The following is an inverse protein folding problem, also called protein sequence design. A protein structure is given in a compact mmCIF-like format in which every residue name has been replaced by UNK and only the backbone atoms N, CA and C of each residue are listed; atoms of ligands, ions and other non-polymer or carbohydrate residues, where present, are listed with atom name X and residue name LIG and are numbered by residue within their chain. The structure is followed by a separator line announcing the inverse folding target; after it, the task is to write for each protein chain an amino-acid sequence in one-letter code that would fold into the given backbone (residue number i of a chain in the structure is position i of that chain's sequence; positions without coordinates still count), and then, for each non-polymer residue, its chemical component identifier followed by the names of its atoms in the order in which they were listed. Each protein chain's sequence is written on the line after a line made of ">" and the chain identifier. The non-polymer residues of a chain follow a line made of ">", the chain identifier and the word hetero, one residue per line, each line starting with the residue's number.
data_IF_945691084925
#
_entry.id   IF_945691084925
#
_cell.length_a   1.000
_cell.length_b   1.000
_cell.length_c   1.000
_cell.angle_alpha   90.00
_cell.angle_beta   90.00
_cell.angle_gamma   90.00
#
_symmetry.space_group_name_H-M   'P 1'
#
loop_
_entity.id
_entity.type
_entity.pdbx_description
1 polymer ?
#
# COMPACT_ATOMS: atom_id res chain seq x y z
N UNK A 1 -1.16 13.89 34.29
CA UNK A 1 -0.07 12.59 33.46
C UNK A 1 0.15 13.50 32.82
N UNK A 2 1.36 13.73 32.39
CA UNK A 2 1.46 14.71 31.29
C UNK A 2 1.52 14.19 29.29
N UNK A 3 0.22 14.31 28.61
CA UNK A 3 0.38 14.10 27.69
C UNK A 3 1.52 14.35 26.58
N UNK A 4 2.37 13.36 26.21
CA UNK A 4 3.39 13.38 25.52
C UNK A 4 2.74 13.26 24.26
N UNK A 5 3.37 13.91 23.10
CA UNK A 5 2.64 13.86 21.63
C UNK A 5 3.54 12.38 20.99
N UNK A 6 3.15 10.79 20.61
CA UNK A 6 3.99 9.94 19.99
C UNK A 6 4.50 10.31 19.00
N UNK A 7 5.58 10.30 18.69
CA UNK A 7 6.15 11.17 17.25
C UNK A 7 7.27 9.42 17.18
N UNK A 8 7.10 8.76 15.59
CA UNK A 8 7.92 7.35 15.67
C UNK A 8 8.58 7.90 14.25
N UNK A 9 9.79 6.95 14.46
CA UNK A 9 10.54 7.48 13.54
C UNK A 9 9.97 6.34 12.14
N UNK A 10 10.07 7.12 10.89
CA UNK A 10 9.34 6.62 9.51
C UNK A 10 10.52 5.36 9.20
N UNK A 11 9.53 3.90 8.54
CA UNK A 11 10.52 2.95 8.44
C UNK A 11 10.51 3.44 6.22
N UNK A 12 11.79 3.69 5.92
CA UNK A 12 11.62 4.04 4.96
C UNK A 12 12.12 3.12 3.76
N UNK A 13 11.36 2.08 2.43
CA UNK A 13 11.23 0.96 1.97
C UNK A 13 11.65 1.57 0.42
N UNK A 14 12.83 1.66 -0.12
CA UNK A 14 13.34 1.40 -1.85
C UNK A 14 12.48 0.57 -1.91
N UNK A 15 12.42 1.24 -3.10
CA UNK A 15 11.05 0.30 -4.76
C UNK A 15 11.64 0.92 -5.79
N UNK A 16 11.90 0.21 -6.94
CA UNK A 16 11.68 0.24 -7.78
C UNK A 16 11.12 1.41 -8.72
N UNK A 17 9.88 1.65 -8.09
CA UNK A 17 9.26 2.63 -9.30
C UNK A 17 9.40 4.21 -7.91
N UNK A 18 10.32 3.95 -7.17
CA UNK A 18 10.22 5.08 -5.86
C UNK A 18 11.12 6.14 -6.39
N UNK A 19 10.68 7.52 -5.55
CA UNK A 19 11.16 8.84 -6.10
C UNK A 19 12.06 9.49 -5.29
N UNK A 20 11.68 11.15 -5.35
CA UNK A 20 12.42 11.90 -4.30
C UNK A 20 10.90 13.17 -3.63
N UNK A 21 10.06 12.49 -4.19
CA UNK A 21 9.14 13.98 -3.80
C UNK A 21 9.04 13.95 -2.01
N UNK A 22 8.70 12.88 -1.37
CA UNK A 22 8.93 12.51 -0.48
C UNK A 22 10.15 13.52 0.34
N UNK A 23 11.48 13.54 0.00
CA UNK A 23 12.71 14.73 0.54
C UNK A 23 11.87 16.07 0.38
N UNK A 24 11.27 16.07 -1.50
CA UNK A 24 11.78 17.62 -2.12
C UNK A 24 10.50 18.43 -1.50
N UNK A 25 9.23 17.64 -1.12
CA UNK A 25 7.93 18.36 -0.51
C UNK A 25 7.20 18.26 0.78
N UNK A 26 7.74 16.68 1.22
CA UNK A 26 7.69 16.73 2.74
C UNK A 26 8.63 16.83 3.56
N UNK A 27 10.06 17.27 2.96
CA UNK A 27 11.29 17.76 3.78
C UNK A 27 11.76 16.25 5.09
N UNK A 28 11.35 14.70 4.33
CA UNK A 28 11.59 13.82 5.07
C UNK A 28 13.37 13.51 4.45
N UNK A 29 13.78 13.09 5.41
CA UNK A 29 15.58 13.03 5.06
C UNK A 29 15.51 11.16 4.60
N UNK A 30 15.95 11.30 3.49
CA UNK A 30 16.35 9.97 2.74
C UNK A 30 17.50 9.87 2.45
N UNK A 31 18.19 8.34 2.46
CA UNK A 31 19.40 8.26 2.24
C UNK A 31 20.04 8.52 0.70
N UNK A 32 20.86 9.52 0.61
CA UNK A 32 21.55 9.86 -0.49
C UNK A 32 21.55 8.72 -2.04
N UNK A 33 20.95 8.74 -2.76
CA UNK A 33 21.23 8.07 -3.88
C UNK A 33 20.17 7.03 -4.24
N UNK A 34 19.40 6.93 -3.06
CA UNK A 34 18.11 5.64 -2.81
C UNK A 34 16.90 6.41 -3.99
N UNK A 35 16.18 5.44 -4.54
CA UNK A 35 14.63 5.75 -4.59
C UNK A 35 13.68 5.13 -3.66
N UNK A 36 13.18 6.05 -2.90
CA UNK A 36 12.39 5.16 -1.70
C UNK A 36 10.94 4.88 -2.49
N UNK A 37 10.14 4.46 -2.30
CA UNK A 37 8.84 4.47 -2.88
C UNK A 37 7.96 4.46 -1.84
N UNK A 38 8.32 4.02 -0.63
CA UNK A 38 7.60 4.16 0.90
C UNK A 38 7.93 4.25 2.03
N UNK A 39 6.95 5.51 2.71
CA UNK A 39 7.60 5.92 3.81
C UNK A 39 6.56 5.51 4.51
N UNK A 40 6.63 4.54 5.89
CA UNK A 40 5.81 3.52 6.53
C UNK A 40 6.15 4.48 8.23
N UNK A 41 4.69 4.94 8.16
CA UNK A 41 4.64 6.19 9.59
C UNK A 41 4.25 5.45 10.68
N UNK A 42 3.27 4.87 10.34
CA UNK A 42 2.94 3.52 11.79
C UNK A 42 2.30 2.34 11.06
N UNK A 43 3.62 1.64 11.65
CA UNK A 43 3.50 0.11 11.58
C UNK A 43 3.52 -0.53 12.64
N UNK A 44 2.38 -1.59 13.32
CA UNK A 44 2.57 -2.69 14.05
C UNK A 44 2.29 -3.95 13.19
N UNK A 45 3.35 -4.68 12.61
CA UNK A 45 3.45 -5.95 11.92
C UNK A 45 4.22 -6.95 12.50
N UNK A 46 4.31 -8.01 12.18
CA UNK A 46 5.71 -9.12 12.41
C UNK A 46 7.17 -9.01 12.10
N UNK A 47 7.49 -7.82 11.30
CA UNK A 47 8.61 -7.72 10.86
C UNK A 47 9.03 -6.33 10.49
N UNK A 48 8.19 -5.91 11.09
CA UNK A 48 7.89 -4.28 10.68
C UNK A 48 7.26 -2.94 11.86
N UNK A 49 7.71 -2.68 12.50
CA UNK A 49 6.97 -1.96 14.13
C UNK A 49 7.55 -0.54 14.05
N UNK A 50 6.64 0.61 13.95
CA UNK A 50 7.04 1.77 14.37
C UNK A 50 7.83 2.05 15.76
N UNK A 51 8.99 2.85 15.52
CA UNK A 51 9.69 3.13 16.84
C UNK A 51 9.73 4.37 17.31
N UNK A 52 9.05 4.62 18.61
CA UNK A 52 8.94 6.08 19.06
C UNK A 52 10.74 6.83 19.39
N UNK A 53 10.91 8.03 18.62
CA UNK A 53 11.71 9.00 17.76
C UNK A 53 12.23 9.86 19.07
N UNK A 54 11.43 10.59 20.45
CA UNK A 54 11.36 11.02 20.72
C UNK A 54 10.47 11.49 22.53
N UNK A 55 10.71 12.03 23.35
CA UNK A 55 9.80 12.12 24.63
C UNK A 55 9.93 10.76 25.93
N UNK A 56 9.44 10.34 26.72
CA UNK A 56 9.03 9.47 27.83
C UNK A 56 9.50 8.14 27.30
N UNK A 57 8.70 7.52 26.03
CA UNK A 57 8.41 6.50 25.64
C UNK A 57 9.18 6.01 23.98
N UNK A 58 10.52 7.42 23.97
CA UNK A 58 11.37 6.92 23.46
C UNK A 58 12.04 5.39 23.45
N UNK A 59 12.73 5.02 22.19
CA UNK A 59 12.48 3.39 21.66
C UNK A 59 11.85 2.27 21.92
N UNK A 60 10.56 2.61 22.49
CA UNK A 60 9.57 1.91 22.43
C UNK A 60 8.54 1.09 21.28
N UNK A 61 8.57 0.12 20.82
CA UNK A 61 7.73 -0.39 19.80
C UNK A 61 6.19 0.17 19.85
N UNK A 62 5.41 -0.20 18.85
CA UNK A 62 4.14 0.70 19.03
C UNK A 62 3.59 -0.60 19.23
N UNK A 63 3.44 -2.00 19.04
CA UNK A 63 3.50 -3.41 19.58
C UNK A 63 3.51 -2.96 21.10
N UNK A 64 4.29 -2.74 21.53
CA UNK A 64 4.88 -2.54 22.74
C UNK A 64 3.86 -1.69 23.36
N UNK A 65 3.34 -0.42 23.25
CA UNK A 65 2.89 0.39 23.67
C UNK A 65 1.55 -0.21 23.65
N UNK A 66 0.47 -0.90 22.46
CA UNK A 66 -0.34 -1.63 22.30
C UNK A 66 -0.43 -2.44 23.81
N UNK A 67 0.54 -3.43 23.98
CA UNK A 67 0.53 -4.05 25.40
C UNK A 67 0.19 -3.36 26.76
N UNK A 68 1.48 -2.79 26.34
CA UNK A 68 1.13 -1.66 28.36
C UNK A 68 0.15 -0.65 28.50
N UNK A 69 -0.10 -0.13 27.35
CA UNK A 69 -0.98 1.72 27.52
C UNK A 69 -2.44 1.00 26.76
N UNK A 70 -2.63 -0.34 26.52
CA UNK A 70 -4.06 -1.01 25.67
C UNK A 70 -5.07 0.26 25.63
N UNK A 71 -5.86 0.61 26.51
CA UNK A 71 -7.16 1.70 25.88
C UNK A 71 -6.51 2.74 26.52
N UNK A 72 -5.80 2.94 27.09
CA UNK A 72 -5.32 4.53 27.42
C UNK A 72 -4.62 5.02 25.96
N UNK A 73 -3.57 4.18 25.01
CA UNK A 73 -3.38 4.11 23.74
C UNK A 73 -4.55 4.35 22.71
N UNK A 74 -5.48 3.54 23.14
CA UNK A 74 -6.13 3.18 21.71
C UNK A 74 -7.66 3.07 21.51
N UNK A 75 -8.11 3.99 22.97
CA UNK A 75 -9.11 4.20 23.26
C UNK A 75 -10.34 3.32 22.87
N UNK A 76 -11.26 3.72 21.74
CA UNK A 76 -12.04 2.83 21.57
C UNK A 76 -11.89 1.55 20.35
N UNK A 77 -10.90 1.93 19.65
CA UNK A 77 -10.38 1.02 18.45
C UNK A 77 -10.10 -0.29 18.91
N UNK A 78 -10.71 -0.99 17.90
CA UNK A 78 -9.90 -2.57 18.42
C UNK A 78 -8.82 -3.30 17.65
N UNK A 79 -8.25 -3.99 18.23
CA UNK A 79 -7.46 -4.28 17.34
C UNK A 79 -7.36 -5.27 16.39
N UNK A 80 -6.64 -5.41 15.56
CA UNK A 80 -6.65 -6.35 14.43
C UNK A 80 -5.37 -7.72 14.62
N UNK A 81 -6.16 -8.77 14.79
CA UNK A 81 -5.32 -9.74 14.50
C UNK A 81 -4.24 -9.40 16.06
N UNK A 82 -4.73 -8.78 17.17
CA UNK A 82 -3.49 -8.82 18.28
C UNK A 82 -3.01 -7.88 18.22
N UNK A 83 -3.37 -6.77 17.05
CA UNK A 83 -2.07 -5.70 17.04
C UNK A 83 -2.87 -4.20 16.38
N UNK A 84 -2.33 -2.91 16.40
CA UNK A 84 -2.70 -1.57 16.67
C UNK A 84 -3.58 -1.79 14.89
N UNK A 85 -4.74 -0.88 14.80
CA UNK A 85 -5.02 -1.55 13.32
C UNK A 85 -5.51 -0.78 12.19
N UNK A 86 -4.57 -0.46 11.72
CA UNK A 86 -4.11 0.31 10.62
C UNK A 86 -2.31 0.31 10.56
N UNK A 87 -2.11 0.16 9.11
CA UNK A 87 -1.15 0.72 8.85
C UNK A 87 -0.99 2.05 7.90
N UNK A 88 -0.08 3.23 8.09
CA UNK A 88 -0.05 4.12 7.45
C UNK A 88 1.12 4.64 6.80
N UNK A 89 1.09 4.86 5.60
CA UNK A 89 2.02 5.41 4.96
C UNK A 89 2.27 6.47 4.18
N UNK A 90 3.14 6.92 3.32
CA UNK A 90 3.29 7.75 2.40
C UNK A 90 4.10 7.09 1.22
N UNK A 91 3.48 7.32 0.18
CA UNK A 91 3.43 6.57 -1.19
C UNK A 91 3.96 7.87 -1.98
N UNK A 92 5.50 7.36 -3.17
CA UNK A 92 5.93 8.22 -3.94
C UNK A 92 6.25 7.77 -5.33
N UNK A 93 4.89 7.33 -5.74
CA UNK A 93 5.68 6.77 -7.40
C UNK A 93 5.97 7.83 -8.18
N UNK A 94 7.18 7.54 -8.33
CA UNK A 94 7.78 8.04 -9.73
C UNK A 94 7.79 7.49 -11.24
N UNK A 95 7.68 6.25 -11.10
CA UNK A 95 6.73 5.38 -11.63
C UNK A 95 5.90 4.31 -11.12
N UNK A 96 5.00 4.07 -12.41
CA UNK A 96 3.54 3.06 -12.16
C UNK A 96 4.21 1.91 -11.14
N UNK A 97 2.73 2.14 -10.14
CA UNK A 97 3.55 0.43 -9.46
C UNK A 97 2.59 -0.74 -10.34
N UNK A 98 3.44 -1.71 -9.45
CA UNK A 98 2.40 -2.59 -10.01
C UNK A 98 0.82 -3.17 -9.99
N UNK A 99 0.30 -3.13 -10.99
CA UNK A 99 -1.12 -4.05 -10.85
C UNK A 99 -1.07 -4.88 -10.15
N UNK A 100 -2.50 -4.60 -8.99
CA UNK A 100 -2.16 -5.70 -8.01
C UNK A 100 -3.54 -5.67 -7.19
N UNK A 101 -4.44 -6.51 -7.10
CA UNK A 101 -5.58 -7.00 -5.65
C UNK A 101 -5.47 -7.18 -4.55
N UNK A 102 -5.91 -6.82 -3.57
CA UNK A 102 -5.99 -7.46 -2.45
C UNK A 102 -6.69 -8.57 -1.80
N UNK A 103 -6.66 -9.27 -0.93
CA UNK A 103 -7.69 -10.31 -0.75
C UNK A 103 -8.61 -9.52 0.18
N UNK A 104 -9.78 -10.54 0.02
CA UNK A 104 -11.02 -9.77 1.15
C UNK A 104 -10.86 -11.58 1.97
N UNK A 105 -12.10 -11.06 2.77
CA UNK A 105 -12.20 -12.15 4.03
C UNK A 105 -11.79 -13.67 3.43
N UNK A 106 -13.25 -13.77 2.43
CA UNK A 106 -13.40 -14.88 1.68
C UNK A 106 -11.65 -15.11 1.16
N UNK A 107 -11.17 -14.64 0.44
CA UNK A 107 -10.07 -14.83 0.13
C UNK A 107 -8.93 -15.20 0.57
N UNK A 108 -9.00 -14.86 2.15
CA UNK A 108 -8.10 -15.02 2.69
C UNK A 108 -8.19 -16.28 3.73
N UNK A 109 -9.71 -16.96 3.95
CA UNK A 109 -10.06 -18.11 4.88
C UNK A 109 -9.28 -19.33 3.61
N UNK A 110 -9.75 -18.73 2.26
CA UNK A 110 -9.62 -19.67 0.91
C UNK A 110 -7.51 -20.26 1.03
N UNK A 111 -7.49 -19.00 1.05
CA UNK A 111 -5.31 -19.08 1.06
C UNK A 111 -4.50 -19.22 2.13
N UNK A 112 -5.28 -18.91 3.48
CA UNK A 112 -5.04 -19.59 4.73
C UNK A 112 -3.95 -18.93 5.38
N UNK A 113 -3.13 -19.50 6.10
CA UNK A 113 -1.48 -19.46 6.44
C UNK A 113 -1.78 -17.33 6.92
N UNK A 114 -1.02 -16.59 6.30
CA UNK A 114 -1.12 -15.51 6.71
C UNK A 114 -1.87 -14.71 6.41
N UNK A 115 -2.51 -15.01 5.33
CA UNK A 115 -3.26 -14.23 4.29
C UNK A 115 -4.41 -13.27 5.09
N UNK A 116 -4.27 -12.55 5.14
CA UNK A 116 -5.39 -11.27 5.79
C UNK A 116 -5.95 -10.46 4.64
N UNK A 117 -7.55 -9.91 4.86
CA UNK A 117 -7.93 -8.88 4.33
C UNK A 117 -6.98 -7.75 4.53
N UNK A 118 -7.26 -6.76 2.87
CA UNK A 118 -6.75 -5.65 3.06
C UNK A 118 -7.47 -4.99 2.36
N UNK A 119 -7.75 -3.91 2.94
CA UNK A 119 -8.59 -2.46 2.33
C UNK A 119 -7.93 -1.66 2.67
N UNK A 120 -7.63 -0.76 1.74
CA UNK A 120 -6.90 0.73 1.77
C UNK A 120 -7.58 1.86 1.29
N UNK A 121 -7.18 3.04 1.39
CA UNK A 121 -7.53 4.45 1.15
C UNK A 121 -6.47 4.70 0.54
N UNK A 122 -6.50 5.98 -0.41
CA UNK A 122 -5.29 6.87 -0.66
C UNK A 122 -6.15 8.11 -0.66
N UNK A 123 -5.34 9.49 -0.02
CA UNK A 123 -5.42 10.65 -0.13
C UNK A 123 -4.07 11.26 -0.83
N UNK A 124 -4.66 11.84 -1.89
CA UNK A 124 -3.59 12.55 -3.29
C UNK A 124 -3.20 14.10 -2.30
N UNK A 125 -1.62 13.76 -1.73
CA UNK A 125 -1.31 14.80 -0.89
C UNK A 125 -0.71 15.63 -2.30
N UNK A 126 -0.24 15.10 -3.28
CA UNK A 126 0.55 15.95 -4.33
C UNK A 126 0.34 15.07 -5.95
N UNK A 127 0.03 15.52 -7.07
CA UNK A 127 0.44 14.71 -8.13
C UNK A 127 0.70 15.49 -9.48
N UNK A 128 1.30 15.28 -10.22
CA UNK A 128 1.80 16.07 -11.63
C UNK A 128 0.56 16.51 -12.62
N UNK A 129 0.75 17.21 -13.28
CA UNK A 129 -0.45 17.32 -14.33
C UNK A 129 -1.10 16.28 -14.87
N UNK A 130 -0.50 14.81 -15.50
CA UNK A 130 -0.69 13.82 -15.91
C UNK A 130 -1.13 12.81 -14.91
N UNK A 131 -1.17 13.28 -13.79
CA UNK A 131 -0.96 12.12 -12.33
C UNK A 131 -2.29 11.34 -12.43
N UNK A 132 -2.02 10.30 -12.31
CA UNK A 132 -3.60 9.46 -12.14
C UNK A 132 -3.61 7.80 -11.43
N UNK A 133 -4.54 7.43 -11.02
CA UNK A 133 -4.16 5.80 -10.73
C UNK A 133 -5.25 5.06 -12.10
N UNK A 134 -4.60 3.34 -11.34
CA UNK A 134 -5.80 2.51 -12.45
C UNK A 134 -6.53 2.41 -10.92
N UNK A 135 -7.93 1.88 -11.27
CA UNK A 135 -9.01 1.74 -10.13
C UNK A 135 -10.19 0.86 -10.62
N UNK A 136 -10.02 -0.29 -10.83
CA UNK A 136 -11.03 -1.41 -11.44
C UNK A 136 -10.49 -1.73 -13.27
N UNK A 137 -11.56 -2.62 -13.36
CA UNK A 137 -11.20 -3.02 -14.97
C UNK A 137 -12.52 -1.88 -15.58
N UNK A 138 -12.13 -1.66 -17.06
CA UNK A 138 -13.15 -1.28 -18.18
C UNK A 138 -14.54 -1.96 -17.85
N UNK A 139 -15.65 -1.79 -18.71
CA UNK A 139 -16.97 -2.26 -18.29
C UNK A 139 -16.83 -3.53 -19.73
N UNK A 140 -17.43 -4.41 -19.07
CA UNK A 140 -17.14 -5.81 -19.78
C UNK A 140 -16.45 -6.59 -19.66
N UNK A 141 -15.51 -6.16 -19.22
CA UNK A 141 -14.16 -6.89 -18.61
C UNK A 141 -14.60 -8.20 -17.83
N UNK A 142 -14.43 -9.24 -18.38
CA UNK A 142 -14.71 -10.67 -17.22
C UNK A 142 -13.43 -11.20 -16.83
N UNK A 143 -13.68 -11.93 -16.14
CA UNK A 143 -12.22 -13.06 -15.55
C UNK A 143 -11.29 -13.82 -17.17
N UNK A 144 -11.94 -13.90 -18.13
CA UNK A 144 -11.50 -14.71 -19.18
C UNK A 144 -10.75 -13.64 -19.64
N UNK A 145 -11.67 -12.54 -20.33
CA UNK A 145 -10.63 -11.18 -20.89
C UNK A 145 -9.47 -10.83 -20.24
N UNK A 146 -9.44 -10.55 -19.07
CA UNK A 146 -8.80 -10.08 -17.56
C UNK A 146 -7.57 -11.20 -18.23
N UNK A 147 -7.89 -12.40 -17.95
CA UNK A 147 -6.87 -13.51 -17.97
C UNK A 147 -5.88 -13.85 -19.69
N UNK A 148 -6.65 -13.34 -20.10
CA UNK A 148 -6.39 -12.91 -21.68
C UNK A 148 -5.14 -11.40 -21.91
N UNK A 149 -5.82 -10.53 -21.33
CA UNK A 149 -4.96 -9.05 -21.46
C UNK A 149 -3.49 -9.77 -20.55
N UNK A 150 -4.07 -10.54 -19.26
CA UNK A 150 -2.39 -10.85 -18.63
C UNK A 150 -1.61 -11.00 -19.81
N UNK A 151 -1.92 -12.69 -19.78
CA UNK A 151 -1.06 -13.66 -21.12
C UNK A 151 -0.34 -12.83 -22.32
N UNK A 152 -1.17 -11.92 -22.95
CA UNK A 152 -1.00 -11.63 -23.98
C UNK A 152 0.16 -9.83 -23.49
N UNK A 153 0.44 -9.42 -22.27
CA UNK A 153 0.69 -8.43 -21.75
C UNK A 153 0.07 -7.20 -22.02
N UNK A 154 -1.40 -7.08 -22.37
CA UNK A 154 -1.63 -6.07 -22.46
C UNK A 154 -3.27 -5.12 -21.75
N UNK A 155 -2.66 -5.97 -20.45
CA UNK A 155 -3.24 -5.46 -19.39
C UNK A 155 -3.92 -3.83 -19.00
N UNK A 156 -2.87 -3.14 -19.45
CA UNK A 156 -3.49 -1.82 -19.68
C UNK A 156 -4.55 -1.33 -20.25
N UNK A 157 -4.69 -1.93 -21.21
CA UNK A 157 -6.14 -1.98 -22.49
C UNK A 157 -7.57 -2.09 -21.80
N UNK A 158 -7.21 -3.13 -20.59
CA UNK A 158 -8.42 -3.60 -19.72
C UNK A 158 -8.72 -2.58 -18.39
N UNK A 159 -7.70 -1.60 -17.86
CA UNK A 159 -7.97 -1.09 -16.60
C UNK A 159 -8.30 0.18 -16.64
N UNK A 160 -9.19 0.57 -15.78
CA UNK A 160 -9.95 2.01 -15.69
C UNK A 160 -9.07 2.71 -14.98
N UNK A 161 -8.22 3.45 -15.94
CA UNK A 161 -7.91 4.41 -15.71
C UNK A 161 -8.58 6.30 -14.90
N UNK A 162 -8.02 7.03 -13.98
CA UNK A 162 -8.90 7.63 -13.51
C UNK A 162 -7.60 8.81 -12.83
N UNK A 163 -7.70 10.26 -13.86
CA UNK A 163 -7.05 11.19 -13.67
C UNK A 163 -7.14 11.53 -11.91
N UNK A 164 -5.94 12.06 -11.12
CA UNK A 164 -6.02 12.05 -9.91
C UNK A 164 -6.08 13.24 -9.89
N UNK A 165 -6.21 14.82 -8.90
CA UNK A 165 -5.68 15.59 -8.42
C UNK A 165 -5.38 15.50 -6.80
N UNK A 166 -4.85 16.80 -6.33
CA UNK A 166 -4.33 17.17 -5.48
C UNK A 166 -6.16 17.28 -4.25
N UNK A 167 -5.74 16.60 -3.01
CA UNK A 167 -6.90 16.86 -2.19
C UNK A 167 -8.04 15.96 -2.69
N UNK A 168 -8.14 15.25 -3.54
CA UNK A 168 -8.83 13.68 -3.36
C UNK A 168 -8.35 12.56 -2.80
N UNK A 169 -9.95 11.92 -2.25
CA UNK A 169 -9.38 10.45 -1.64
C UNK A 169 -10.17 9.27 -2.47
N UNK A 170 -9.67 8.49 -2.96
CA UNK A 170 -9.66 6.86 -3.76
C UNK A 170 -9.66 5.73 -1.86
N UNK A 171 -11.03 5.38 -2.16
CA UNK A 171 -11.15 4.29 -1.41
C UNK A 171 -11.23 3.07 -2.33
N UNK A 172 -10.19 1.92 -1.80
CA UNK A 172 -9.95 0.88 -2.22
C UNK A 172 -10.21 -0.53 -1.38
N UNK A 173 -11.49 -1.04 -1.75
CA UNK A 173 -11.69 -1.98 -0.77
C UNK A 173 -11.21 -3.21 -1.17
N UNK A 174 -10.43 -4.33 -0.39
CA UNK A 174 -10.52 -5.52 -1.27
C UNK A 174 -11.03 -6.04 -2.24
N UNK A 175 -10.36 -6.82 -3.13
CA UNK A 175 -10.67 -7.51 -4.64
C UNK A 175 -10.76 -5.86 -5.48
N UNK A 176 -10.64 -5.01 -5.33
CA UNK A 176 -10.28 -3.80 -6.22
C UNK A 176 -9.36 -4.07 -7.16
N UNK A 177 -9.32 -4.64 -8.27
CA UNK A 177 -8.17 -4.31 -9.03
C UNK A 177 -7.64 -3.22 -8.80
N UNK A 178 -6.41 -2.21 -9.01
CA UNK A 178 -5.36 -0.98 -8.43
C UNK A 178 -4.01 -0.90 -8.61
N UNK A 179 -3.59 0.30 -9.16
CA UNK A 179 -1.70 0.69 -9.34
C UNK A 179 -1.98 1.96 -9.27
N UNK A 180 -1.22 2.50 -8.48
CA UNK A 180 -0.66 4.12 -8.20
C UNK A 180 -0.31 4.21 -9.53
N UNK A 181 -0.11 5.51 -10.33
CA UNK A 181 0.19 6.19 -11.53
C UNK A 181 1.65 6.80 -10.96
N UNK A 182 2.39 6.95 -12.40
CA UNK A 182 3.60 7.88 -12.33
C UNK A 182 2.98 9.20 -12.13
N UNK A 183 4.15 9.99 -10.77
CA UNK A 183 4.02 11.25 -10.67
C UNK A 183 3.01 11.34 -9.58
N UNK A 184 2.26 10.95 -8.81
CA UNK A 184 1.42 10.72 -8.08
C UNK A 184 2.27 10.49 -6.44
N UNK A 185 1.88 11.19 -5.88
CA UNK A 185 2.07 11.38 -3.75
C UNK A 185 0.85 11.24 -3.44
N UNK A 186 0.85 9.89 -2.42
CA UNK A 186 -0.20 9.35 -1.51
C UNK A 186 0.15 9.82 -0.28
N UNK A 187 -0.84 9.78 1.02
CA UNK A 187 -1.01 9.29 2.08
C UNK A 187 -1.76 7.76 1.64
N UNK A 188 -1.71 6.70 2.31
CA UNK A 188 -2.04 5.46 2.31
C UNK A 188 -2.84 5.23 3.77
N UNK A 189 -3.64 5.10 3.82
CA UNK A 189 -4.29 4.32 5.46
C UNK A 189 -4.88 3.24 4.94
N UNK A 190 -4.36 1.70 5.46
CA UNK A 190 -4.91 0.12 5.03
C UNK A 190 -4.75 -0.73 6.12
N UNK A 191 -5.68 -1.40 5.86
CA UNK A 191 -5.54 -2.88 7.32
C UNK A 191 -3.58 -3.16 7.45
N UNK A 192 -3.44 -3.42 8.81
CA UNK A 192 -2.38 -3.85 8.78
C UNK A 192 -1.82 -5.18 8.53
N UNK A 193 -1.37 -4.97 7.21
CA UNK A 193 -1.06 -5.97 6.25
C UNK A 193 -0.25 -5.86 5.03
N UNK A 194 1.03 -5.98 4.72
CA UNK A 194 1.80 -5.89 3.30
C UNK A 194 1.52 -7.07 2.51
N UNK A 195 0.38 -7.74 2.87
CA UNK A 195 0.47 -9.05 1.80
C UNK A 195 -0.56 -8.46 0.41
N UNK A 196 0.39 -8.73 -0.84
CA UNK A 196 0.02 -7.74 -1.88
C UNK A 196 -0.16 -9.13 -3.21
N UNK A 197 -1.06 -9.53 -3.68
CA UNK A 197 -0.95 -9.89 -5.14
C UNK A 197 -0.75 -9.28 -6.30
N UNK A 198 0.00 -9.59 -6.90
CA UNK A 198 0.46 -8.65 -8.24
C UNK A 198 0.31 -9.17 -9.47
N UNK A 199 -0.78 -8.46 -10.17
CA UNK A 199 -1.01 -9.57 -11.55
C UNK A 199 -0.32 -9.29 -12.66
N UNK A 200 0.71 -7.87 -12.92
CA UNK A 200 1.07 -7.48 -13.68
C UNK A 200 2.11 -6.30 -13.13
N UNK A 201 3.32 -6.09 -13.86
CA UNK A 201 4.55 -5.18 -13.75
C UNK A 201 5.36 -4.59 -14.37
N UNK A 202 4.36 -4.52 -15.60
CA UNK A 202 4.96 -3.90 -17.43
C UNK A 202 6.17 -4.30 -17.67
N UNK A 203 6.76 -5.56 -17.52
CA UNK A 203 7.63 -5.96 -17.80
C UNK A 203 9.08 -5.32 -17.17
N UNK A 204 9.01 -4.97 -15.80
CA UNK A 204 10.14 -4.51 -15.64
C UNK A 204 11.02 -5.42 -15.21
N UNK A 205 12.54 -5.40 -15.15
CA UNK A 205 13.51 -6.07 -14.77
C UNK A 205 13.81 -5.30 -12.75
N UNK A 206 14.12 -5.89 -11.84
CA UNK A 206 14.38 -5.58 -10.63
C UNK A 206 15.86 -5.26 -10.89
N UNK A 207 16.79 -4.19 -10.56
CA UNK A 207 17.73 -4.05 -10.62
C UNK A 207 18.32 -4.69 -9.50
N UNK A 208 18.08 -5.11 -8.24
CA UNK A 208 18.97 -5.91 -7.25
C UNK A 208 18.89 -7.51 -7.97
N UNK A 209 17.64 -7.69 -8.67
CA UNK A 209 17.95 -9.19 -8.36
C UNK A 209 18.35 -9.34 -10.23
N UNK A 210 18.21 -8.17 -11.06
CA UNK A 210 18.27 -9.07 -12.81
C UNK A 210 17.40 -9.60 -13.35
N UNK A 211 16.48 -9.79 -12.67
CA UNK A 211 14.90 -10.58 -12.84
C UNK A 211 13.48 -10.08 -12.54
N UNK A 212 12.97 -10.06 -14.15
CA UNK A 212 11.59 -9.73 -13.75
C UNK A 212 10.70 -10.19 -11.99
N UNK A 213 9.94 -9.26 -11.61
CA UNK A 213 9.33 -9.91 -10.10
C UNK A 213 8.34 -10.85 -10.42
N UNK A 214 8.17 -11.45 -9.00
CA UNK A 214 7.15 -12.37 -9.24
C UNK A 214 5.78 -11.77 -8.91
N UNK A 215 4.99 -12.54 -10.20
CA UNK A 215 3.49 -12.72 -10.30
C UNK A 215 2.68 -13.37 -9.82
N UNK A 216 1.65 -13.26 -8.95
CA UNK A 216 0.85 -14.06 -8.10
C UNK A 216 -0.31 -14.45 -8.37
N UNK A 217 -0.35 -14.68 -10.45
CA UNK A 217 -1.66 -14.99 -10.84
C UNK A 217 -2.77 -15.41 -10.34
N UNK A 218 -2.77 -16.93 -9.90
CA UNK A 218 -3.77 -17.46 -9.59
C UNK A 218 -4.56 -16.56 -8.27
N UNK A 219 -3.73 -16.51 -7.13
CA UNK A 219 -4.08 -15.76 -5.96
C UNK A 219 -4.76 -14.58 -6.28
N UNK A 220 -4.33 -13.89 -7.45
CA UNK A 220 -4.66 -12.61 -7.56
C UNK A 220 -6.54 -12.68 -8.25
N UNK A 221 -6.27 -13.53 -8.89
CA UNK A 221 -7.92 -14.10 -9.50
C UNK A 221 -8.87 -14.62 -8.63
N UNK A 222 -7.66 -15.29 -7.78
CA UNK A 222 -8.90 -15.64 -6.39
C UNK A 222 -9.35 -14.66 -5.58
N UNK A 223 -8.88 -12.97 -6.03
CA UNK A 223 -9.60 -12.35 -4.81
C UNK A 223 -10.07 -11.15 -5.32
N UNK A 224 -10.16 -11.06 -6.89
CA UNK A 224 -10.67 -10.16 -7.76
C UNK A 224 -12.40 -9.96 -7.18
N UNK A 225 -13.00 -8.85 -7.25
CA UNK A 225 -14.43 -8.93 -7.22
C UNK A 225 -14.64 -7.92 -8.63
N UNK A 226 -15.27 -8.71 -9.72
CA UNK A 226 -15.55 -8.26 -10.87
C UNK A 226 -16.78 -7.41 -10.73
N UNK A 227 -17.70 -7.31 -9.79
CA UNK A 227 -19.03 -6.70 -9.36
C UNK A 227 -18.13 -5.09 -9.08
N UNK A 228 -18.23 -4.11 -10.18
CA UNK A 228 -18.20 -2.44 -10.17
C UNK A 228 -19.13 -2.11 -9.86
N UNK A 229 -19.85 -1.29 -8.86
CA UNK A 229 -20.35 -0.27 -8.72
C UNK A 229 -20.14 1.03 -8.95
#
# INVERSE_FOLDING_TARGET
>A
MDVYPLIFQPILKPKIWGGRKLENLLAKCLPKGELIGESWEIADLEDDQSIVAVGPAKGKTLGQLVEEWGADLLGRAKLFDGRFPLLIKLLDANDTLSVQVHPDEAAARRLGGRVRIKNEAWYVIDADENGFIYRGVREGVDPDALKRAVEAQAVKSVLKRIAVKKGRCYYLPSGTIHALGAGVLVAEVQTPSDITYRLYDWNRIDPSTGSPRELHLEQALECISYNTE
#
